data_IF_506570857122
#
_entry.id   IF_506570857122
#
_cell.length_a   1.000
_cell.length_b   1.000
_cell.length_c   1.000
_cell.angle_alpha   90.00
_cell.angle_beta   90.00
_cell.angle_gamma   90.00
#
_symmetry.space_group_name_H-M   'P 1'
#
loop_
_entity.id
_entity.type
_entity.pdbx_description
1 polymer ?
#
# COMPACT_ATOMS: atom_id res chain seq x y z
N UNK A 1 15.76 -4.48 -11.35
CA UNK A 1 14.97 -3.21 -11.01
C UNK A 1 15.25 -1.93 -12.38
N UNK A 2 14.10 -1.46 -13.05
CA UNK A 2 14.49 -0.89 -13.92
C UNK A 2 14.84 0.39 -13.88
N UNK A 3 15.93 1.35 -14.65
CA UNK A 3 16.30 2.33 -14.19
C UNK A 3 15.49 3.84 -14.29
N UNK A 4 14.62 3.97 -13.10
CA UNK A 4 13.81 4.81 -12.96
C UNK A 4 14.55 6.64 -12.44
N UNK A 5 15.34 6.98 -14.03
CA UNK A 5 16.07 8.15 -13.74
C UNK A 5 15.54 9.05 -12.94
N UNK A 6 14.56 10.54 -13.61
CA UNK A 6 13.78 11.06 -12.91
C UNK A 6 12.48 10.82 -12.19
N UNK A 7 12.34 9.84 -11.03
CA UNK A 7 11.51 9.49 -9.86
C UNK A 7 11.97 10.00 -8.66
N UNK A 8 11.08 9.64 -7.56
CA UNK A 8 11.03 10.50 -6.23
C UNK A 8 12.46 9.63 -5.76
N UNK A 9 12.91 8.83 -6.05
CA UNK A 9 13.49 7.77 -5.23
C UNK A 9 14.77 7.77 -6.39
N UNK A 10 15.90 8.49 -6.18
CA UNK A 10 16.89 8.24 -7.22
C UNK A 10 17.48 6.77 -7.04
N UNK A 11 18.57 5.68 -8.03
CA UNK A 11 18.81 4.46 -8.10
C UNK A 11 19.70 4.33 -6.89
N UNK A 12 20.46 4.93 -6.18
CA UNK A 12 21.27 5.37 -4.85
C UNK A 12 20.48 4.89 -4.04
N UNK A 13 19.10 5.54 -3.70
CA UNK A 13 18.10 5.11 -2.71
C UNK A 13 17.76 3.77 -2.45
N UNK A 14 17.28 3.55 -3.72
CA UNK A 14 16.50 2.38 -4.26
C UNK A 14 17.47 1.18 -3.68
N UNK A 15 19.02 1.09 -3.93
CA UNK A 15 19.54 0.13 -3.58
C UNK A 15 19.72 0.05 -2.22
N UNK A 16 20.05 1.30 -1.07
CA UNK A 16 20.54 1.29 0.08
C UNK A 16 19.34 0.97 0.78
N UNK A 17 18.05 1.16 0.23
CA UNK A 17 16.72 0.99 1.29
C UNK A 17 16.32 -0.82 0.75
N UNK A 18 16.95 -1.33 -0.29
CA UNK A 18 16.79 -2.77 -0.86
C UNK A 18 17.95 -3.28 -0.12
N UNK A 19 19.00 -2.96 0.27
CA UNK A 19 20.08 -3.57 1.05
C UNK A 19 21.13 -3.94 0.20
N UNK A 20 20.94 -3.95 -1.46
CA UNK A 20 22.06 -3.70 -2.33
C UNK A 20 23.25 -2.73 -2.23
N UNK A 21 22.99 -1.57 -1.28
CA UNK A 21 24.32 -0.94 -0.90
C UNK A 21 23.93 -0.87 0.48
N UNK A 22 25.23 -1.25 1.00
CA UNK A 22 25.73 -0.98 2.04
C UNK A 22 26.51 0.28 2.54
N UNK A 23 26.87 1.11 3.08
CA UNK A 23 27.71 2.09 3.88
C UNK A 23 28.69 1.53 4.92
N UNK A 24 29.72 1.26 4.82
CA UNK A 24 30.95 0.89 5.33
C UNK A 24 32.03 1.77 5.65
N UNK A 25 32.88 1.60 7.14
CA UNK A 25 34.66 2.15 7.56
C UNK A 25 34.03 3.30 8.06
N UNK A 26 35.10 4.54 8.30
CA UNK A 26 34.72 5.76 9.10
C UNK A 26 33.77 6.71 9.04
N UNK A 27 33.33 7.18 7.81
CA UNK A 27 32.22 7.88 7.93
C UNK A 27 30.66 7.50 7.62
N UNK A 28 31.06 6.17 7.46
CA UNK A 28 29.53 5.23 7.37
C UNK A 28 28.40 5.70 8.19
N UNK A 29 28.57 6.05 9.29
CA UNK A 29 27.18 6.64 10.71
C UNK A 29 27.04 8.00 9.66
N UNK A 30 27.78 9.09 9.36
CA UNK A 30 27.54 10.48 8.64
C UNK A 30 26.83 10.08 7.31
N UNK A 31 27.34 8.95 6.57
CA UNK A 31 26.29 9.30 4.93
C UNK A 31 25.33 7.99 5.15
N UNK A 32 25.27 7.13 6.26
CA UNK A 32 23.69 6.98 6.63
C UNK A 32 22.63 7.95 6.92
N UNK A 33 23.38 8.83 7.96
CA UNK A 33 22.32 9.89 8.40
C UNK A 33 21.99 10.50 7.15
N UNK A 34 23.02 11.35 6.28
CA UNK A 34 22.76 11.96 4.83
C UNK A 34 21.61 11.32 4.29
N UNK A 35 21.81 10.29 3.73
CA UNK A 35 21.01 9.73 2.79
C UNK A 35 19.89 9.65 3.27
N UNK A 36 19.32 9.12 4.93
CA UNK A 36 17.91 9.14 5.48
C UNK A 36 17.69 11.04 4.86
N UNK A 37 18.26 11.55 5.51
CA UNK A 37 18.08 13.27 4.91
C UNK A 37 17.47 13.10 3.75
N UNK A 38 18.45 13.29 2.94
CA UNK A 38 17.82 13.49 1.74
C UNK A 38 16.16 12.12 0.78
N UNK A 39 16.58 11.37 1.26
CA UNK A 39 15.58 10.76 1.51
C UNK A 39 14.18 11.24 1.93
N UNK A 40 13.96 11.79 3.53
CA UNK A 40 13.10 12.32 3.64
C UNK A 40 12.35 13.65 3.11
N UNK A 41 13.46 14.33 2.83
CA UNK A 41 13.11 15.65 2.24
C UNK A 41 12.66 15.40 0.76
N UNK A 42 13.18 14.50 -0.10
CA UNK A 42 13.15 14.34 -1.29
C UNK A 42 10.99 13.55 -1.26
N UNK A 43 10.67 12.59 -0.38
CA UNK A 43 9.82 12.35 -0.41
C UNK A 43 8.76 13.38 0.19
N UNK A 44 9.16 14.22 1.26
CA UNK A 44 8.00 15.58 1.32
C UNK A 44 7.70 16.31 0.57
N UNK A 45 8.97 16.85 -0.47
CA UNK A 45 8.85 17.52 -1.47
C UNK A 45 8.08 17.07 -2.36
N UNK A 46 8.37 15.92 -2.21
CA UNK A 46 7.05 14.78 -3.62
C UNK A 46 5.64 14.94 -3.00
N UNK A 47 5.34 15.03 -2.01
CA UNK A 47 4.21 14.88 -1.26
C UNK A 47 3.75 16.17 -1.87
N UNK A 48 4.16 17.19 -1.43
CA UNK A 48 3.58 18.53 -1.63
C UNK A 48 3.20 19.16 -3.42
N UNK A 49 4.21 18.20 -4.30
CA UNK A 49 4.13 18.54 -5.79
C UNK A 49 2.81 17.79 -6.03
N UNK A 50 1.55 16.56 -5.02
CA UNK A 50 0.75 16.31 -5.75
C UNK A 50 -0.09 17.32 -5.65
N UNK A 51 0.03 18.44 -4.75
CA UNK A 51 -1.21 19.59 -4.92
C UNK A 51 -1.08 20.24 -5.98
N UNK A 52 -0.14 20.24 -7.06
CA UNK A 52 0.70 20.79 -7.82
C UNK A 52 -0.60 20.24 -9.09
N UNK A 53 0.28 18.46 -9.24
CA UNK A 53 -0.41 17.75 -10.01
C UNK A 53 -1.82 17.71 -10.27
N UNK A 54 -2.58 17.49 -8.88
CA UNK A 54 -4.03 17.12 -8.69
C UNK A 54 -4.16 18.91 -9.79
N UNK A 55 -3.78 19.94 -9.14
CA UNK A 55 -4.80 20.89 -9.12
C UNK A 55 -4.51 21.53 -11.18
N UNK A 56 -3.19 21.10 -11.60
CA UNK A 56 -2.74 21.51 -12.65
C UNK A 56 -2.42 20.51 -13.96
N UNK A 57 -2.20 19.69 -13.33
CA UNK A 57 -1.88 18.01 -14.65
C UNK A 57 -3.26 18.53 -15.10
N UNK A 58 -3.42 18.42 -16.74
CA UNK A 58 -4.41 17.82 -17.75
C UNK A 58 -4.83 16.73 -17.49
N UNK A 59 -6.15 16.76 -17.78
CA UNK A 59 -6.89 15.39 -17.65
C UNK A 59 -5.90 14.14 -18.86
N UNK A 60 -6.02 14.95 -20.10
CA UNK A 60 -5.60 13.56 -20.55
C UNK A 60 -4.48 13.37 -20.77
N UNK A 61 -3.44 14.04 -19.71
CA UNK A 61 -1.97 13.88 -19.31
C UNK A 61 -2.17 12.41 -17.95
N UNK A 62 -3.37 12.88 -16.75
CA UNK A 62 -3.54 12.03 -16.03
C UNK A 62 -4.30 10.68 -16.69
N UNK A 63 -4.96 10.61 -17.68
CA UNK A 63 -5.62 9.33 -18.09
C UNK A 63 -4.25 8.77 -18.86
N UNK A 64 -3.09 9.07 -19.29
CA UNK A 64 -2.09 8.64 -19.71
C UNK A 64 -0.85 8.11 -18.80
N UNK A 65 -1.33 8.45 -17.44
CA UNK A 65 -0.49 8.23 -16.38
C UNK A 65 -1.43 7.26 -15.14
N UNK A 66 -2.45 7.06 -15.35
CA UNK A 66 -3.71 6.08 -15.02
C UNK A 66 -4.31 5.32 -15.70
N UNK A 67 -3.50 5.18 -16.79
CA UNK A 67 -4.43 4.77 -17.45
C UNK A 67 -6.18 4.71 -17.69
N UNK A 68 -7.24 3.96 -18.05
CA UNK A 68 -8.97 4.17 -18.23
C UNK A 68 -9.12 3.14 -16.92
N UNK A 69 -10.49 3.39 -16.11
CA UNK A 69 -11.19 2.54 -15.35
C UNK A 69 -12.71 2.36 -16.10
N UNK A 70 -12.78 1.24 -16.27
CA UNK A 70 -14.06 0.78 -17.11
C UNK A 70 -14.92 1.44 -16.22
N UNK A 71 -16.92 1.52 -17.35
CA UNK A 71 -17.80 2.57 -16.72
C UNK A 71 -18.01 2.13 -15.84
N UNK A 72 -18.24 0.73 -15.22
CA UNK A 72 -18.50 0.23 -14.10
C UNK A 72 -17.77 -0.01 -12.51
N UNK A 73 -16.41 0.72 -12.98
CA UNK A 73 -15.68 1.16 -11.83
C UNK A 73 -14.76 0.10 -11.45
N UNK A 74 -14.72 -1.17 -12.13
CA UNK A 74 -14.77 -2.37 -11.73
C UNK A 74 -12.99 -2.76 -12.03
N UNK A 75 -13.03 -2.40 -13.41
CA UNK A 75 -11.37 -2.86 -13.69
C UNK A 75 -10.91 -1.32 -14.14
N UNK A 76 -9.59 -1.72 -13.74
CA UNK A 76 -8.19 -0.44 -13.89
C UNK A 76 -7.27 -1.70 -15.48
N UNK A 77 -8.26 -0.34 -16.39
CA UNK A 77 -7.68 -1.29 -17.82
C UNK A 77 -6.14 -0.22 -18.56
N UNK A 78 -5.15 -1.26 -19.04
CA UNK A 78 -3.79 -0.06 -19.60
C UNK A 78 -3.24 0.43 -18.98
N UNK A 79 -3.42 -0.43 -17.69
CA UNK A 79 -2.25 -0.07 -16.62
C UNK A 79 -1.58 -1.61 -15.71
N UNK A 80 -0.19 -1.23 -16.35
CA UNK A 80 1.61 -2.95 -15.50
C UNK A 80 0.35 -3.09 -14.37
N UNK A 81 0.94 -4.21 -13.38
CA UNK A 81 0.40 -4.28 -11.98
C UNK A 81 1.54 -3.78 -11.54
N UNK A 82 3.01 -3.16 -11.67
CA UNK A 82 4.20 -2.99 -10.42
C UNK A 82 3.64 -1.38 -10.73
N UNK A 83 2.58 -0.82 -11.58
CA UNK A 83 1.97 0.54 -11.39
C UNK A 83 1.25 0.67 -10.08
N UNK A 84 0.10 -0.50 -10.55
CA UNK A 84 -0.83 -0.50 -9.35
C UNK A 84 -0.53 -1.11 -8.23
N UNK A 85 0.18 -1.88 -8.15
CA UNK A 85 0.69 -2.51 -7.02
C UNK A 85 1.69 -0.72 -5.89
N UNK A 86 2.20 -0.10 -6.88
CA UNK A 86 2.71 1.51 -6.72
C UNK A 86 1.82 2.33 -5.85
N UNK A 87 1.10 2.23 -7.00
CA UNK A 87 -0.45 3.07 -6.13
C UNK A 87 -1.16 2.51 -4.85
N UNK A 88 -1.26 1.48 -4.75
CA UNK A 88 -1.79 0.64 -3.79
C UNK A 88 -0.82 1.38 -2.13
N UNK A 89 0.53 0.77 -2.53
CA UNK A 89 2.22 0.77 -1.30
C UNK A 89 2.00 2.35 -1.39
N UNK A 90 1.63 3.37 -1.58
CA UNK A 90 1.69 4.88 -1.55
C UNK A 90 0.99 5.05 -0.88
N UNK A 91 -0.41 4.61 -1.30
CA UNK A 91 -1.71 4.99 -0.35
C UNK A 91 -1.44 4.35 1.50
N UNK A 92 -0.90 3.17 1.40
CA UNK A 92 -0.42 2.51 2.32
C UNK A 92 0.44 2.92 3.31
N UNK A 93 1.35 3.63 2.29
CA UNK A 93 2.40 4.39 3.17
C UNK A 93 1.92 5.63 3.78
N UNK A 94 1.20 6.57 3.38
CA UNK A 94 0.57 7.77 3.37
C UNK A 94 -0.41 7.56 4.99
N UNK A 95 -1.34 6.08 4.97
CA UNK A 95 -2.60 6.46 5.88
C UNK A 95 -1.74 5.52 7.26
N UNK A 96 -0.37 4.65 7.16
CA UNK A 96 0.60 4.49 7.89
C UNK A 96 1.48 5.85 8.73
N UNK A 97 1.63 6.82 7.89
CA UNK A 97 2.14 7.16 8.55
C UNK A 97 1.57 8.61 9.70
N UNK A 98 0.23 8.66 9.07
CA UNK A 98 -1.17 9.79 9.65
C UNK A 98 -2.08 8.94 10.50
N UNK A 99 -0.85 7.61 10.69
CA UNK A 99 -1.33 6.33 12.11
C UNK A 99 -2.86 5.89 12.22
N UNK A 100 -3.20 5.25 11.09
CA UNK A 100 -4.15 4.11 10.44
C UNK A 100 -4.35 3.14 11.67
N UNK A 101 -3.34 2.64 12.52
CA UNK A 101 -3.19 1.86 13.29
C UNK A 101 -4.07 2.33 14.85
N UNK A 102 -4.50 3.52 15.08
CA UNK A 102 -4.84 4.35 16.09
C UNK A 102 -6.59 4.00 15.70
N UNK A 103 -7.22 4.25 14.52
CA UNK A 103 -8.55 4.01 14.40
C UNK A 103 -8.60 2.39 14.16
N UNK A 104 -7.82 1.35 13.69
CA UNK A 104 -7.91 -0.07 13.84
C UNK A 104 -8.52 -0.78 15.49
N UNK A 105 -7.28 -0.06 16.21
CA UNK A 105 -7.17 -0.28 17.57
C UNK A 105 -8.41 -0.07 17.91
N UNK A 106 -9.44 0.83 18.01
CA UNK A 106 -10.80 1.53 18.33
C UNK A 106 -11.44 1.87 17.73
N UNK A 107 -11.97 0.98 16.38
CA UNK A 107 -12.88 1.86 15.66
C UNK A 107 -14.12 2.93 16.14
N UNK A 108 -14.43 2.51 17.21
CA UNK A 108 -15.60 3.19 17.51
C UNK A 108 -15.35 4.52 18.90
N UNK A 109 -14.03 5.34 18.09
CA UNK A 109 -13.72 6.64 19.25
C UNK A 109 -14.85 7.35 18.69
N UNK A 110 -14.85 8.69 19.89
CA UNK A 110 -16.06 9.70 19.71
C UNK A 110 -15.76 10.86 19.12
N UNK A 111 -14.36 10.56 18.68
CA UNK A 111 -14.07 11.88 17.46
C UNK A 111 -13.44 11.48 15.95
N UNK A 112 -13.81 11.62 15.13
CA UNK A 112 -12.75 11.72 13.90
C UNK A 112 -11.29 11.84 14.33
N UNK A 113 -10.73 11.01 13.68
CA UNK A 113 -9.08 10.75 13.65
C UNK A 113 -8.47 11.48 12.59
N UNK A 114 -7.08 11.71 12.67
CA UNK A 114 -6.32 12.37 11.47
C UNK A 114 -6.77 11.36 9.67
N UNK A 115 -6.57 10.09 10.16
CA UNK A 115 -6.99 9.28 8.96
C UNK A 115 -7.94 9.73 8.55
N UNK A 116 -8.86 9.17 9.13
CA UNK A 116 -10.51 9.79 8.50
C UNK A 116 -10.62 10.54 7.77
N UNK A 117 -10.69 11.87 8.60
CA UNK A 117 -10.25 13.25 7.98
C UNK A 117 -9.65 13.42 6.94
N UNK A 118 -8.50 12.94 6.15
CA UNK A 118 -7.91 13.01 5.25
C UNK A 118 -8.11 12.30 4.21
N UNK A 119 -8.28 10.96 4.55
CA UNK A 119 -9.47 10.44 3.30
C UNK A 119 -11.23 10.69 3.03
N UNK A 120 -11.41 11.33 3.89
CA UNK A 120 -12.95 11.85 3.38
C UNK A 120 -12.48 13.35 3.02
N UNK A 121 -11.73 14.13 3.02
CA UNK A 121 -11.39 15.35 2.34
C UNK A 121 -10.71 14.96 1.46
N UNK A 122 -10.12 13.92 0.96
CA UNK A 122 -9.42 13.29 -0.28
C UNK A 122 -10.11 13.56 -1.02
N UNK A 123 -11.25 12.21 -0.90
CA UNK A 123 -12.45 12.00 -1.42
C UNK A 123 -13.36 12.30 -1.94
N UNK A 124 -13.68 13.74 -0.90
CA UNK A 124 -14.59 15.02 -1.39
C UNK A 124 -13.81 15.91 -2.38
N UNK A 125 -12.54 16.21 -2.44
CA UNK A 125 -11.90 16.73 -3.40
C UNK A 125 -11.65 15.75 -4.43
N UNK A 126 -11.12 14.80 -4.72
CA UNK A 126 -11.43 13.85 -6.07
C UNK A 126 -12.95 13.87 -6.89
N UNK A 127 -14.24 13.66 -5.92
CA UNK A 127 -15.65 13.60 -6.49
C UNK A 127 -15.83 15.10 -6.57
N UNK A 128 -15.49 16.10 -6.10
CA UNK A 128 -15.49 17.61 -6.18
C UNK A 128 -14.88 18.04 -8.11
N UNK A 129 -13.80 17.63 -8.22
CA UNK A 129 -13.42 17.61 -9.87
C UNK A 129 -13.47 16.77 -10.97
N UNK A 130 -14.44 15.31 -10.09
CA UNK A 130 -14.90 14.32 -11.23
C UNK A 130 -16.48 15.25 -11.74
N UNK A 131 -16.84 16.46 -10.40
CA UNK A 131 -18.03 16.85 -10.91
C UNK A 131 -19.27 16.57 -10.20
N UNK A 132 -18.92 15.95 -9.15
CA UNK A 132 -19.83 15.32 -8.25
C UNK A 132 -19.99 16.05 -6.78
N UNK A 133 -21.56 16.48 -6.35
CA UNK A 133 -21.71 16.69 -4.88
C UNK A 133 -21.64 15.61 -4.14
N UNK A 134 -20.81 15.96 -2.83
CA UNK A 134 -20.58 14.84 -2.22
C UNK A 134 -20.94 15.12 -0.72
N UNK A 135 -22.14 14.60 -0.40
CA UNK A 135 -23.27 14.53 0.75
C UNK A 135 -22.50 13.55 1.97
N UNK A 136 -22.10 12.63 1.83
CA UNK A 136 -21.76 11.90 2.88
C UNK A 136 -21.13 10.75 2.48
N UNK A 137 -19.87 10.52 2.80
CA UNK A 137 -18.78 9.72 3.25
C UNK A 137 -18.59 8.47 4.40
N UNK A 138 -18.93 7.61 3.94
CA UNK A 138 -18.85 6.35 5.28
C UNK A 138 -17.72 5.52 5.02
N UNK A 139 -16.98 5.40 5.96
CA UNK A 139 -15.56 4.57 6.20
C UNK A 139 -16.17 3.55 7.08
N UNK A 140 -16.03 1.81 7.07
CA UNK A 140 -16.14 1.42 7.83
C UNK A 140 -15.09 0.56 8.16
N UNK A 141 -14.31 0.08 9.13
CA UNK A 141 -13.24 -0.64 9.26
C UNK A 141 -13.71 -1.75 10.33
N UNK A 142 -13.47 -3.06 10.25
CA UNK A 142 -13.59 -3.93 11.27
C UNK A 142 -12.11 -4.56 11.14
N UNK A 143 -11.44 -4.63 12.26
CA UNK A 143 -9.71 -4.40 11.88
C UNK A 143 -9.49 -5.46 13.44
N UNK A 144 -9.01 -6.88 13.23
CA UNK A 144 -8.86 -7.41 14.37
C UNK A 144 -6.88 -7.59 14.72
N UNK A 145 -6.63 -7.13 15.83
CA UNK A 145 -4.93 -7.22 15.92
C UNK A 145 -4.71 -8.74 15.89
N UNK A 146 -3.33 -8.69 14.85
CA UNK A 146 -3.35 -10.50 15.15
C UNK A 146 -1.60 -10.25 14.90
N UNK A 147 -1.17 -10.76 15.43
CA UNK A 147 0.62 -10.95 15.80
C UNK A 147 1.18 -12.14 14.92
N UNK A 148 2.25 -12.05 13.74
CA UNK A 148 2.48 -12.89 13.00
C UNK A 148 2.93 -14.33 13.61
N UNK A 149 3.73 -14.03 14.49
CA UNK A 149 4.60 -15.32 15.22
C UNK A 149 2.91 -16.43 16.04
N UNK A 150 2.03 -15.74 16.13
CA UNK A 150 0.65 -16.05 16.84
C UNK A 150 -0.01 -17.17 15.99
N UNK A 151 -0.12 -16.59 14.63
CA UNK A 151 -0.44 -16.79 12.85
C UNK A 151 0.78 -18.12 12.73
N UNK A 152 1.64 -18.09 12.76
CA UNK A 152 2.36 -18.71 12.72
C UNK A 152 2.47 -20.28 13.56
N UNK A 153 2.46 -20.31 14.37
CA UNK A 153 2.23 -21.38 15.74
C UNK A 153 1.10 -21.93 15.42
N UNK A 154 -0.14 -21.43 14.76
CA UNK A 154 -1.47 -21.57 14.68
C UNK A 154 -1.59 -22.41 13.38
N UNK A 155 -0.59 -22.23 12.39
CA UNK A 155 -0.68 -23.41 10.95
C UNK A 155 0.43 -23.93 11.57
N UNK A 156 1.38 -24.08 12.47
CA UNK A 156 2.27 -25.29 12.65
C UNK A 156 1.42 -26.30 13.56
N UNK A 157 0.62 -25.69 14.40
CA UNK A 157 -0.68 -27.12 15.04
C UNK A 157 -1.39 -27.14 14.43
N UNK A 158 -1.31 -26.65 13.05
CA UNK A 158 -2.55 -27.36 12.05
C UNK A 158 -4.05 -26.75 12.25
N UNK A 159 -4.15 -25.50 12.66
CA UNK A 159 -5.12 -25.26 12.88
C UNK A 159 -5.60 -24.26 11.41
N UNK A 160 -7.35 -24.01 11.32
CA UNK A 160 -7.54 -23.64 9.97
C UNK A 160 -7.25 -21.99 10.13
N UNK A 161 -6.49 -21.44 9.35
CA UNK A 161 -6.01 -20.31 8.55
C UNK A 161 -7.03 -19.81 7.74
N UNK A 162 -7.60 -18.62 7.99
CA UNK A 162 -8.43 -17.77 7.32
C UNK A 162 -7.29 -17.49 5.98
N UNK A 163 -8.18 -17.14 4.80
CA UNK A 163 -7.48 -16.10 3.67
C UNK A 163 -6.23 -15.07 4.25
N UNK A 164 -6.96 -14.42 4.69
CA UNK A 164 -6.41 -13.09 5.11
C UNK A 164 -5.54 -13.23 6.10
N UNK A 165 -5.18 -14.11 7.36
CA UNK A 165 -4.10 -14.78 7.57
C UNK A 165 -2.88 -15.38 7.18
N UNK A 166 -3.20 -16.06 6.26
CA UNK A 166 -1.70 -16.82 5.08
C UNK A 166 -1.79 -15.82 4.12
N UNK A 167 -2.26 -14.79 3.75
CA UNK A 167 -1.39 -13.57 3.00
C UNK A 167 -0.91 -12.14 3.89
N UNK A 168 -1.20 -12.35 5.33
CA UNK A 168 -0.14 -11.66 6.42
C UNK A 168 0.96 -12.68 6.59
N UNK A 169 1.27 -14.10 6.56
CA UNK A 169 1.89 -14.77 6.81
C UNK A 169 2.93 -14.35 5.58
N UNK A 170 2.58 -14.85 4.09
CA UNK A 170 3.48 -14.32 3.17
C UNK A 170 3.72 -13.04 2.96
N UNK A 171 3.44 -11.68 3.29
CA UNK A 171 3.38 -10.70 3.34
C UNK A 171 5.00 -10.07 4.31
N UNK A 172 4.68 -11.00 5.44
CA UNK A 172 5.81 -11.50 6.28
C UNK A 172 6.88 -11.39 6.00
N UNK A 173 7.05 -12.28 5.24
CA UNK A 173 8.14 -13.39 5.11
C UNK A 173 8.17 -14.36 5.73
N UNK A 174 7.75 -14.41 6.75
CA UNK A 174 7.80 -15.59 8.15
C UNK A 174 7.31 -17.04 6.95
N UNK A 175 6.87 -17.29 5.85
CA UNK A 175 7.16 -18.47 5.19
C UNK A 175 6.92 -18.66 3.79
N UNK A 176 7.45 -19.53 3.06
CA UNK A 176 8.58 -19.56 1.56
C UNK A 176 6.34 -19.29 1.13
N UNK A 177 6.16 -18.05 -0.02
CA UNK A 177 5.25 -18.40 -0.71
C UNK A 177 4.82 -19.72 -1.69
N UNK A 178 6.06 -20.36 -2.07
CA UNK A 178 6.00 -21.75 -2.61
C UNK A 178 5.51 -23.03 -2.05
N UNK A 179 5.77 -22.67 -0.30
CA UNK A 179 5.17 -23.47 0.30
C UNK A 179 3.41 -23.81 0.98
N UNK A 180 3.19 -22.48 0.79
CA UNK A 180 2.03 -22.05 0.76
C UNK A 180 0.84 -22.60 -0.69
N UNK A 181 1.04 -22.60 -1.20
CA UNK A 181 0.47 -23.46 -2.75
C UNK A 181 0.77 -24.51 -2.59
N UNK A 182 1.23 -25.33 -1.85
CA UNK A 182 0.75 -26.50 -2.01
C UNK A 182 0.27 -27.06 -0.99
N UNK A 183 -0.26 -26.13 0.06
CA UNK A 183 -0.93 -26.35 1.27
C UNK A 183 -2.62 -25.73 0.77
N UNK A 184 -2.35 -24.53 0.05
CA UNK A 184 -3.75 -24.22 -0.75
C UNK A 184 -3.95 -25.18 -2.04
N UNK A 185 -3.43 -25.80 -2.61
CA UNK A 185 -3.72 -26.52 -3.59
C UNK A 185 -4.89 -27.75 -3.64
N UNK A 186 -4.92 -28.48 -2.58
CA UNK A 186 -5.91 -29.06 -2.07
C UNK A 186 -7.21 -28.91 -1.50
N UNK A 187 -7.73 -27.04 -1.46
CA UNK A 187 -8.83 -26.54 -0.84
C UNK A 187 -9.63 -25.58 -2.28
N UNK A 188 -8.91 -25.70 -3.15
CA UNK A 188 -9.51 -24.87 -4.64
C UNK A 188 -10.14 -26.60 -5.17
N UNK A 189 -9.78 -27.13 -5.60
CA UNK A 189 -9.99 -28.67 -5.84
C UNK A 189 -11.35 -29.09 -5.39
N UNK A 190 -11.16 -28.92 -4.08
CA UNK A 190 -12.76 -29.48 -3.64
C UNK A 190 -13.80 -28.44 -4.05
N UNK A 191 -13.69 -27.32 -4.36
CA UNK A 191 -14.32 -25.85 -4.71
C UNK A 191 -15.41 -26.54 -5.81
N UNK A 192 -14.81 -26.93 -6.73
CA UNK A 192 -15.03 -27.20 -8.04
C UNK A 192 -15.88 -28.61 -8.12
N UNK A 193 -15.74 -29.46 -7.02
CA UNK A 193 -16.65 -30.61 -7.18
C UNK A 193 -18.10 -30.88 -6.48
N UNK A 194 -18.39 -29.75 -6.02
CA UNK A 194 -20.04 -29.27 -5.70
C UNK A 194 -20.71 -28.74 -6.73
N UNK A 195 -20.32 -28.39 -7.78
CA UNK A 195 -21.12 -27.40 -8.79
C UNK A 195 -21.45 -29.07 -10.19
N UNK A 196 -21.89 -30.10 -9.79
CA UNK A 196 -22.78 -30.38 -10.84
C UNK A 196 -23.97 -31.18 -10.15
#
# INVERSE_FOLDING_TARGET
MTSRKNAMLTTEDRRWLTGEKSYEGQHAKQQRYQRRNDIRERVYNSVLDFTILFDELDEDERQKIFGTITDDGRQWVDTDSEFRDGVRDALAFFLRGVGIGAVMRSPSAPHQRVPELLLETALSRAGQRAGFLIEEITLGIDATEVAVPDVLERLETGEELSPTELYLLMESGAIDPAAVQDCLRPRVEVGETERE
#
